data_IF_224147622888
#
_entry.id   IF_224147622888
#
_cell.length_a   1.000
_cell.length_b   1.000
_cell.length_c   1.000
_cell.angle_alpha   90.00
_cell.angle_beta   90.00
_cell.angle_gamma   90.00
#
_symmetry.space_group_name_H-M   'P 1'
#
loop_
_entity.id
_entity.type
_entity.pdbx_description
1 polymer ?
#
# COMPACT_ATOMS: atom_id res chain seq x y z
N UNK A 1 -0.37 -10.71 -20.92
CA UNK A 1 -0.55 -9.06 -20.53
C UNK A 1 0.65 -8.63 -21.00
N UNK A 2 0.39 -7.45 -21.95
CA UNK A 2 1.60 -6.61 -22.33
C UNK A 2 1.98 -5.91 -21.00
N UNK A 3 3.29 -5.23 -21.26
CA UNK A 3 3.66 -4.13 -19.49
C UNK A 3 2.85 -3.44 -19.60
N UNK A 4 2.20 -2.58 -20.34
CA UNK A 4 0.99 -1.23 -20.13
C UNK A 4 0.16 -1.99 -18.99
N UNK A 5 -0.54 -3.07 -19.91
CA UNK A 5 -1.98 -3.81 -18.97
C UNK A 5 -1.02 -4.29 -17.64
N UNK A 6 0.51 -4.69 -17.12
CA UNK A 6 0.63 -5.34 -16.16
C UNK A 6 0.66 -3.59 -15.44
N UNK A 7 1.41 -2.54 -15.77
CA UNK A 7 1.73 -1.72 -14.90
C UNK A 7 0.14 -0.78 -14.27
N UNK A 8 -1.00 -0.86 -15.13
CA UNK A 8 -2.22 -0.85 -14.99
C UNK A 8 -2.67 -1.65 -13.84
N UNK A 9 -2.83 -2.97 -13.73
CA UNK A 9 -2.75 -4.20 -13.33
C UNK A 9 -2.35 -3.93 -11.90
N UNK A 10 -1.21 -3.53 -11.72
CA UNK A 10 -0.74 -3.23 -10.38
C UNK A 10 -1.15 -1.76 -9.81
N UNK A 11 -1.31 -1.14 -10.41
CA UNK A 11 -1.79 0.57 -9.88
C UNK A 11 -3.58 0.02 -9.09
N UNK A 12 -4.00 -1.14 -9.61
CA UNK A 12 -5.26 -1.06 -9.34
C UNK A 12 -5.00 -2.03 -7.88
N UNK A 13 -4.23 -2.95 -7.77
CA UNK A 13 -4.47 -3.93 -7.07
C UNK A 13 -3.26 -3.52 -6.27
N UNK A 14 -2.37 -1.66 -5.86
CA UNK A 14 -1.81 -1.84 -4.51
C UNK A 14 -3.04 -0.44 -4.80
N UNK A 15 -3.93 0.07 -4.88
CA UNK A 15 -4.91 1.09 -4.70
C UNK A 15 -5.79 0.38 -3.73
N UNK A 16 -6.40 -0.96 -4.20
CA UNK A 16 -6.74 -1.73 -3.73
C UNK A 16 -6.56 -2.21 -2.14
N UNK A 17 -5.10 -2.45 -1.90
CA UNK A 17 -4.31 -3.05 -1.04
C UNK A 17 -4.22 -2.20 0.19
N UNK A 18 -3.92 -0.39 -0.50
CA UNK A 18 -4.11 0.25 0.25
C UNK A 18 -5.21 0.76 1.31
N UNK A 19 -6.66 0.62 0.50
CA UNK A 19 -7.87 0.89 0.78
C UNK A 19 -8.31 -0.09 2.05
N UNK A 20 -7.88 -1.59 1.36
CA UNK A 20 -8.05 -2.68 2.40
C UNK A 20 -7.30 -2.29 4.09
N UNK A 21 -6.01 -1.85 3.83
CA UNK A 21 -5.15 -2.20 4.84
C UNK A 21 -5.43 -0.65 5.65
N UNK A 22 -5.46 0.55 5.23
CA UNK A 22 -6.13 1.63 5.74
C UNK A 22 -7.88 1.41 6.52
N UNK A 23 -8.97 0.76 6.00
CA UNK A 23 -10.61 0.65 6.49
C UNK A 23 -10.88 -0.59 6.30
N UNK A 24 -10.48 -1.35 6.20
CA UNK A 24 -11.12 -3.10 6.20
C UNK A 24 -11.76 -2.75 4.70
N UNK A 25 -12.36 -3.75 4.56
CA UNK A 25 -13.82 -3.92 3.68
C UNK A 25 -14.80 -3.30 3.99
N UNK A 26 -15.03 -2.11 2.81
CA UNK A 26 -15.59 -1.45 3.02
C UNK A 26 -17.06 -1.45 1.81
N UNK A 27 -18.18 -0.92 1.73
CA UNK A 27 -19.04 -0.94 0.53
C UNK A 27 -18.39 -0.28 -1.06
N UNK A 28 -17.25 0.60 -0.52
CA UNK A 28 -16.34 0.92 -1.74
C UNK A 28 -15.79 -0.15 -2.67
N UNK A 29 -14.69 -1.01 -1.36
CA UNK A 29 -13.59 -1.75 -2.37
C UNK A 29 -14.42 -3.47 -1.99
N UNK A 30 -16.02 -3.82 -1.40
CA UNK A 30 -15.78 -4.94 -1.85
C UNK A 30 -16.22 -5.40 -2.97
N UNK A 31 -16.31 -4.64 -3.82
CA UNK A 31 -17.02 -5.49 -5.37
C UNK A 31 -15.28 -5.97 -6.00
N UNK A 32 -14.47 -5.13 -5.53
CA UNK A 32 -12.97 -5.24 -6.23
C UNK A 32 -11.89 -6.10 -5.46
N UNK A 33 -12.25 -6.60 -3.76
CA UNK A 33 -12.31 -7.84 -2.97
C UNK A 33 -12.52 -8.96 -3.44
N UNK A 34 -14.00 -9.05 -3.51
CA UNK A 34 -14.52 -10.27 -4.26
C UNK A 34 -14.13 -10.43 -5.49
N UNK A 35 -13.59 -10.00 -6.52
CA UNK A 35 -13.25 -10.19 -7.50
C UNK A 35 -11.98 -10.90 -7.51
N UNK A 36 -10.73 -10.42 -6.47
CA UNK A 36 -9.76 -11.58 -5.89
C UNK A 36 -9.86 -13.12 -5.42
N UNK A 37 -9.74 -13.79 -6.10
CA UNK A 37 -9.59 -14.96 -5.47
C UNK A 37 -9.50 -15.65 -4.25
N UNK A 38 -8.17 -14.47 -4.00
CA UNK A 38 -7.42 -14.84 -2.64
C UNK A 38 -8.59 -14.12 -1.07
N UNK A 39 -8.89 -12.69 -1.65
CA UNK A 39 -9.44 -11.88 -0.63
C UNK A 39 -10.72 -12.20 -0.42
N UNK A 40 -11.64 -12.85 -1.88
CA UNK A 40 -13.06 -13.66 -1.35
C UNK A 40 -12.93 -14.62 -0.96
N UNK A 41 -12.09 -15.99 -0.65
CA UNK A 41 -12.07 -16.79 0.20
C UNK A 41 -11.60 -16.50 1.47
N UNK A 42 -11.50 -15.19 1.97
CA UNK A 42 -11.38 -15.23 3.40
C UNK A 42 -12.60 -14.07 3.98
N UNK A 43 -13.70 -13.69 3.04
CA UNK A 43 -14.61 -12.86 2.97
C UNK A 43 -16.03 -13.38 2.65
N UNK A 44 -16.01 -14.35 1.99
CA UNK A 44 -17.16 -14.78 1.33
C UNK A 44 -17.81 -15.95 2.58
N UNK A 45 -19.28 -15.16 2.32
CA UNK A 45 -20.22 -15.65 4.08
C UNK A 45 -20.14 -15.06 5.23
N UNK A 46 -19.08 -14.90 5.62
CA UNK A 46 -17.94 -13.59 6.62
C UNK A 46 -19.59 -12.40 6.55
N UNK A 47 -19.73 -12.08 8.23
CA UNK A 47 -20.90 -10.69 8.50
C UNK A 47 -20.20 -9.82 8.21
N UNK A 48 -20.30 -8.61 8.17
CA UNK A 48 -19.91 -7.40 7.85
C UNK A 48 -19.15 -6.83 9.60
N UNK A 49 -19.93 -7.11 10.25
CA UNK A 49 -19.78 -6.54 11.75
C UNK A 49 -18.46 -7.89 12.44
N UNK A 50 -18.24 -9.42 11.40
CA UNK A 50 -17.49 -10.06 11.91
C UNK A 50 -15.88 -9.46 11.03
N UNK A 51 -15.65 -9.12 9.75
CA UNK A 51 -15.39 -8.66 9.19
C UNK A 51 -14.60 -7.38 9.75
N UNK A 52 -15.38 -6.37 10.13
CA UNK A 52 -14.67 -5.57 10.89
C UNK A 52 -14.18 -5.63 12.10
N UNK A 53 -15.08 -6.23 13.03
CA UNK A 53 -14.03 -7.08 14.19
C UNK A 53 -12.63 -7.87 14.08
N UNK A 54 -12.35 -8.53 12.99
CA UNK A 54 -11.36 -8.92 12.31
C UNK A 54 -10.06 -8.02 12.30
N UNK A 55 -10.73 -7.19 11.62
CA UNK A 55 -9.46 -5.62 11.09
C UNK A 55 -9.04 -5.01 12.35
N UNK A 56 -10.58 -4.83 13.04
CA UNK A 56 -10.17 -3.93 14.03
C UNK A 56 -9.48 -4.78 15.25
N UNK A 57 -9.50 -6.02 15.40
CA UNK A 57 -8.07 -6.60 16.40
C UNK A 57 -6.66 -7.13 15.44
N UNK A 58 -6.85 -7.00 14.02
CA UNK A 58 -5.35 -7.37 13.79
C UNK A 58 -4.56 -6.16 13.61
N UNK A 59 -5.37 -5.03 12.92
CA UNK A 59 -4.64 -3.52 12.96
C UNK A 59 -4.89 -2.78 14.15
N UNK A 60 -5.53 -2.74 14.58
CA UNK A 60 -6.12 -1.57 16.29
C UNK A 60 -5.27 -2.33 16.84
N UNK A 61 -5.15 -3.53 17.37
CA UNK A 61 -4.71 -3.84 18.66
C UNK A 61 -3.02 -5.36 18.71
N UNK A 62 -3.27 -5.62 17.46
CA UNK A 62 -2.31 -6.81 17.36
C UNK A 62 -1.09 -6.21 16.95
N UNK A 63 -1.26 -5.97 15.72
CA UNK A 63 0.21 -5.70 14.74
C UNK A 63 -0.55 -4.21 14.14
N UNK A 64 -0.30 -2.90 14.57
CA UNK A 64 -0.55 -2.11 13.52
C UNK A 64 0.72 -1.70 12.66
N UNK A 65 -0.18 -0.77 11.73
CA UNK A 65 0.24 -0.77 9.98
C UNK A 65 1.44 0.04 9.91
N UNK A 66 2.32 0.58 10.88
CA UNK A 66 3.13 1.46 10.48
C UNK A 66 4.78 1.02 10.90
N UNK A 67 5.39 1.56 10.08
CA UNK A 67 6.91 1.48 9.74
C UNK A 67 7.80 1.25 11.05
N UNK A 68 7.42 2.34 11.26
CA UNK A 68 8.05 2.84 12.68
C UNK A 68 8.22 1.60 13.94
N UNK A 69 6.63 1.31 13.83
CA UNK A 69 6.18 -0.19 14.85
C UNK A 69 7.42 -1.32 14.43
N UNK A 70 7.76 -1.40 13.56
CA UNK A 70 8.48 -3.04 13.68
C UNK A 70 9.86 -2.44 13.33
N UNK A 71 10.66 -1.18 12.54
CA UNK A 71 12.23 -0.89 12.56
C UNK A 71 12.28 0.34 13.42
N UNK A 72 12.03 0.77 13.93
CA UNK A 72 12.64 1.77 15.25
C UNK A 72 12.66 0.92 16.23
N UNK A 73 13.79 0.82 17.04
CA UNK A 73 14.19 0.33 17.71
C UNK A 73 13.04 0.45 19.86
N UNK A 74 12.67 1.69 19.34
CA UNK A 74 11.81 2.17 20.91
C UNK A 74 10.33 1.79 20.26
N UNK A 75 10.18 1.65 18.76
CA UNK A 75 8.80 1.62 18.47
C UNK A 75 7.89 2.84 18.20
N UNK A 76 8.81 3.51 17.89
CA UNK A 76 8.53 4.89 17.56
C UNK A 76 7.59 5.42 16.07
N UNK A 77 6.83 6.21 15.89
CA UNK A 77 6.40 6.63 14.56
C UNK A 77 7.00 8.01 14.34
N UNK A 78 7.51 8.14 13.35
CA UNK A 78 8.34 10.00 13.16
C UNK A 78 10.31 9.62 12.91
N UNK A 79 10.45 10.72 13.00
CA UNK A 79 11.75 11.03 12.46
C UNK A 79 12.31 10.55 10.90
N UNK A 80 13.10 10.05 11.08
CA UNK A 80 14.34 9.81 10.06
C UNK A 80 12.94 8.75 9.14
N UNK A 81 12.59 7.97 9.31
CA UNK A 81 11.86 7.23 8.78
C UNK A 81 10.83 7.81 8.26
N UNK A 82 9.64 8.85 8.58
CA UNK A 82 8.64 9.77 7.79
C UNK A 82 9.63 10.79 7.07
N UNK A 83 10.97 11.45 7.75
CA UNK A 83 11.34 12.43 6.64
C UNK A 83 12.13 11.80 5.41
N UNK A 84 12.66 10.33 5.22
CA UNK A 84 12.89 9.32 4.19
C UNK A 84 11.43 9.36 3.19
N UNK A 85 10.19 9.02 3.65
CA UNK A 85 8.96 9.11 3.14
C UNK A 85 8.88 9.73 2.43
N UNK A 86 8.78 11.16 2.94
CA UNK A 86 8.81 12.45 2.42
C UNK A 86 9.57 13.13 1.16
N UNK A 87 10.44 12.43 1.54
CA UNK A 87 11.42 12.89 0.36
C UNK A 87 11.03 11.65 -1.10
N UNK A 88 10.82 10.59 -0.88
CA UNK A 88 10.34 10.07 -1.88
C UNK A 88 8.89 10.59 -2.46
N UNK A 89 8.42 10.82 -1.24
CA UNK A 89 6.84 11.58 -2.06
C UNK A 89 7.09 12.62 -2.80
N UNK A 90 7.65 13.79 -2.19
CA UNK A 90 7.89 14.37 -3.05
C UNK A 90 8.98 14.10 -4.41
N UNK A 91 9.81 13.74 -3.65
CA UNK A 91 10.50 12.65 -5.89
C UNK A 91 9.35 12.67 -7.04
N UNK A 92 8.59 11.45 -6.12
CA UNK A 92 7.76 10.95 -7.16
C UNK A 92 6.49 11.94 -7.52
N UNK A 93 6.36 13.43 -7.02
CA UNK A 93 5.12 13.95 -6.94
C UNK A 93 3.90 13.66 -6.61
N UNK A 94 4.08 12.39 -6.14
CA UNK A 94 3.00 11.85 -4.87
C UNK A 94 2.67 12.66 -3.92
N UNK A 95 1.41 12.87 -3.26
CA UNK A 95 0.98 13.82 -2.30
C UNK A 95 0.14 13.32 -1.56
N UNK A 96 0.27 12.54 -0.05
CA UNK A 96 -0.63 11.78 0.57
C UNK A 96 -1.65 12.75 1.54
N UNK A 97 -2.20 12.02 1.29
CA UNK A 97 -3.52 12.38 2.17
C UNK A 97 -3.84 12.31 3.72
N UNK A 98 -2.29 12.96 4.84
CA UNK A 98 -1.92 12.88 5.86
C UNK A 98 -3.26 13.37 7.09
N UNK A 99 -4.43 13.59 6.06
CA UNK A 99 -5.65 13.96 7.29
C UNK A 99 -6.53 12.71 7.77
N UNK A 100 -6.29 11.78 6.68
CA UNK A 100 -7.06 10.32 6.71
C UNK A 100 -5.85 9.26 7.09
N UNK A 101 -4.40 8.88 6.81
CA UNK A 101 -3.49 7.82 7.11
C UNK A 101 -2.25 8.82 6.82
N UNK A 102 -1.84 8.40 8.35
CA UNK A 102 0.00 9.11 8.65
C UNK A 102 0.53 8.45 7.24
N UNK A 103 1.72 9.32 7.40
CA UNK A 103 3.01 9.19 6.57
C UNK A 103 3.16 7.86 6.45
N UNK A 104 3.96 7.06 7.62
CA UNK A 104 4.35 5.91 7.76
C UNK A 104 3.55 4.86 7.83
N UNK A 105 2.35 4.83 7.82
CA UNK A 105 1.22 4.11 7.22
C UNK A 105 1.79 3.14 6.09
N UNK A 106 1.49 1.65 6.56
CA UNK A 106 1.27 0.96 5.12
C UNK A 106 0.37 1.09 3.87
N UNK A 107 -0.72 1.72 4.36
CA UNK A 107 -1.71 1.96 3.20
C UNK A 107 -0.98 3.35 2.38
N UNK A 108 0.11 4.30 2.61
CA UNK A 108 0.22 5.35 2.43
C UNK A 108 1.44 4.99 0.98
N UNK A 109 2.33 3.96 2.06
CA UNK A 109 3.20 3.08 0.87
C UNK A 109 2.58 2.54 -0.22
N UNK A 110 1.50 1.94 0.22
CA UNK A 110 1.12 1.30 -0.76
C UNK A 110 -0.02 2.07 -1.93
N UNK A 111 -0.41 3.23 -1.66
CA UNK A 111 -0.85 4.41 -2.63
C UNK A 111 -0.06 4.98 -3.48
N UNK A 112 1.46 5.54 -2.87
CA UNK A 112 2.56 5.95 -3.41
C UNK A 112 2.55 4.68 -4.61
N UNK A 113 2.95 3.83 -4.47
CA UNK A 113 3.26 2.80 -5.33
C UNK A 113 1.88 2.53 -6.47
N UNK A 114 0.96 2.86 -6.06
CA UNK A 114 -0.19 2.42 -6.93
C UNK A 114 -0.04 3.74 -8.05
N UNK A 115 0.09 4.65 -7.45
CA UNK A 115 0.57 6.82 -7.83
C UNK A 115 1.61 6.01 -8.98
N UNK A 116 2.38 5.39 -8.52
CA UNK A 116 3.96 5.36 -9.69
C UNK A 116 3.17 4.17 -10.84
N UNK A 117 2.67 3.26 -10.33
CA UNK A 117 2.28 2.44 -11.43
C UNK A 117 1.57 2.55 -11.78
N UNK A 118 0.23 3.45 -11.86
CA UNK A 118 -0.51 4.14 -13.34
C UNK A 118 0.37 5.23 -13.82
N UNK A 119 1.41 5.89 -13.36
CA UNK A 119 2.39 7.16 -14.37
C UNK A 119 2.94 6.56 -15.36
N UNK A 120 3.32 4.51 -14.79
CA UNK A 120 4.21 4.20 -15.63
C UNK A 120 3.63 3.66 -16.77
N UNK A 121 2.06 3.23 -16.31
CA UNK A 121 1.62 3.08 -17.47
C UNK A 121 1.35 3.76 -18.57
N UNK A 122 0.53 5.04 -17.95
CA UNK A 122 0.99 6.10 -18.75
C UNK A 122 1.87 6.52 -20.08
N UNK A 123 3.21 6.48 -19.04
CA UNK A 123 4.76 6.38 -19.79
C UNK A 123 4.49 5.74 -20.72
N UNK A 124 3.71 4.65 -21.14
CA UNK A 124 4.39 2.96 -21.29
C UNK A 124 3.23 3.31 -22.84
N UNK A 125 2.23 3.90 -22.63
CA UNK A 125 1.21 3.98 -23.59
C UNK A 125 2.06 5.45 -24.60
N UNK A 126 2.26 6.55 -23.99
CA UNK A 126 2.77 7.36 -24.30
C UNK A 126 4.67 7.21 -25.08
N UNK A 127 4.80 5.91 -25.08
CA UNK A 127 6.47 5.72 -25.24
C UNK A 127 7.53 6.36 -24.45
N UNK A 128 7.32 7.02 -23.44
CA UNK A 128 7.93 8.21 -22.77
C UNK A 128 8.95 7.29 -22.20
N UNK A 129 9.97 6.42 -22.58
CA UNK A 129 10.83 5.63 -22.23
C UNK A 129 11.75 6.19 -20.72
N UNK A 130 12.35 7.63 -20.96
CA UNK A 130 12.71 8.05 -19.50
C UNK A 130 11.91 8.18 -18.48
N UNK A 131 10.60 8.13 -18.42
CA UNK A 131 9.67 8.23 -17.55
C UNK A 131 9.01 6.67 -16.46
N UNK A 132 9.27 5.67 -17.64
CA UNK A 132 9.12 4.22 -17.14
C UNK A 132 10.19 3.98 -16.33
N UNK A 133 11.40 4.14 -17.00
CA UNK A 133 12.54 3.93 -15.71
C UNK A 133 12.60 4.84 -14.40
N UNK A 134 12.22 5.96 -14.72
CA UNK A 134 11.80 7.11 -13.11
C UNK A 134 11.17 6.57 -12.49
N UNK A 135 9.96 5.76 -12.62
CA UNK A 135 8.80 5.47 -12.06
C UNK A 135 9.04 4.13 -11.38
N UNK A 136 9.98 3.42 -12.37
CA UNK A 136 10.28 1.98 -12.03
C UNK A 136 11.51 2.36 -10.75
N UNK A 137 12.32 3.22 -10.61
CA UNK A 137 13.28 3.21 -9.78
C UNK A 137 12.87 4.04 -8.69
N UNK A 138 11.60 4.98 -8.44
CA UNK A 138 10.99 5.08 -7.25
C UNK A 138 10.16 4.07 -6.62
N UNK A 139 9.63 3.25 -7.33
CA UNK A 139 8.77 2.33 -6.84
C UNK A 139 9.72 1.22 -6.46
N UNK A 140 10.67 1.11 -7.04
CA UNK A 140 12.00 -0.34 -6.12
C UNK A 140 12.45 0.60 -4.93
N UNK A 141 12.72 1.35 -4.84
CA UNK A 141 13.21 2.45 -3.42
C UNK A 141 11.66 2.69 -2.89
N UNK A 142 10.91 2.47 -2.52
CA UNK A 142 9.95 2.58 -1.90
C UNK A 142 9.74 0.92 -1.41
N UNK A 143 9.86 0.48 -2.29
CA UNK A 143 9.67 -1.60 -2.05
C UNK A 143 10.62 -1.71 -0.86
N UNK A 144 11.66 -1.43 -1.61
CA UNK A 144 13.54 -1.92 -0.58
C UNK A 144 13.71 -1.06 0.44
N UNK A 145 13.41 -0.32 0.49
CA UNK A 145 13.53 1.18 1.63
C UNK A 145 12.29 0.88 2.75
N UNK A 146 11.34 0.94 2.38
CA UNK A 146 10.28 1.67 3.43
C UNK A 146 8.84 0.02 3.70
N UNK A 147 8.84 -0.77 2.53
CA UNK A 147 7.59 -2.29 2.42
C UNK A 147 8.54 -3.21 2.80
N UNK A 148 9.27 -4.05 2.01
CA UNK A 148 9.80 -5.62 2.15
C UNK A 148 10.78 -5.22 3.68
N UNK A 149 11.48 -4.24 4.19
CA UNK A 149 12.14 -4.61 5.40
C UNK A 149 11.45 -4.93 6.32
N UNK A 150 10.11 -4.59 6.33
CA UNK A 150 9.07 -4.80 7.82
C UNK A 150 7.69 -5.50 7.07
N UNK A 151 7.37 -5.75 6.32
CA UNK A 151 6.04 -6.30 5.96
C UNK A 151 5.90 -7.61 5.84
N UNK A 152 7.11 -8.78 6.01
CA UNK A 152 7.04 -10.04 6.17
C UNK A 152 6.91 -10.19 7.31
N UNK A 153 7.42 -9.21 8.29
CA UNK A 153 7.39 -9.16 9.93
C UNK A 153 5.79 -9.05 10.50
N UNK A 154 5.44 -7.60 9.85
CA UNK A 154 3.98 -7.45 10.06
C UNK A 154 3.26 -8.66 9.63
N UNK A 155 3.31 -9.26 7.92
CA UNK A 155 2.66 -10.22 8.10
C UNK A 155 2.50 -11.66 8.71
N UNK A 156 3.50 -11.78 9.63
CA UNK A 156 3.53 -12.64 10.95
C UNK A 156 2.63 -12.50 11.95
N UNK A 157 2.93 -10.77 12.63
CA UNK A 157 2.67 -10.74 13.12
C UNK A 157 0.34 -10.24 13.36
N UNK A 158 0.40 -10.51 11.87
CA UNK A 158 -1.33 -10.39 11.72
C UNK A 158 -2.00 -12.02 11.80
N UNK A 159 -1.07 -12.34 12.01
CA UNK A 159 -1.71 -13.99 11.80
C UNK A 159 -1.96 -14.70 13.14
#
# INVERSE_FOLDING_TARGET
>A
MNRHEIASARSLAYGLLADLIAHGVTDATRAAAMASTAIAAAIEGVSEDEIGAQFERAFGWAAPPFEGAYLDPEGTIGGVATDALWALFRESGFRPDTRSVDVEHLATSLRALAFLSGAEADALEDRHQGAVERTGALSRRILDEHVLRWVPLFACAVR
#
